data_IF_291828047063
#
_entry.id   IF_291828047063
#
_cell.length_a   1.000
_cell.length_b   1.000
_cell.length_c   1.000
_cell.angle_alpha   90.00
_cell.angle_beta   90.00
_cell.angle_gamma   90.00
#
_symmetry.space_group_name_H-M   'P 1'
#
loop_
_entity.id
_entity.type
_entity.pdbx_description
1 polymer ?
#
# COMPACT_ATOMS: atom_id res chain seq x y z
N UNK A 1 -50.91 14.05 20.21
CA UNK A 1 -50.90 14.52 18.65
C UNK A 1 -50.84 13.09 18.13
N UNK A 2 -51.33 12.92 16.91
CA UNK A 2 -51.71 11.82 16.45
C UNK A 2 -50.73 12.05 14.97
N UNK A 3 -49.80 11.13 14.86
CA UNK A 3 -49.04 11.31 13.63
C UNK A 3 -49.11 10.15 12.70
N UNK A 4 -49.93 9.80 11.99
CA UNK A 4 -50.65 8.95 10.66
C UNK A 4 -49.20 8.57 10.17
N UNK A 5 -49.26 7.48 9.72
CA UNK A 5 -48.52 6.20 8.94
C UNK A 5 -48.69 6.23 7.39
N UNK A 6 -48.37 6.84 6.74
CA UNK A 6 -48.45 6.61 5.57
C UNK A 6 -47.87 5.99 4.25
N UNK A 7 -48.99 4.37 4.30
CA UNK A 7 -48.23 3.42 3.78
C UNK A 7 -48.52 3.57 2.15
N UNK A 8 -47.49 3.46 1.15
CA UNK A 8 -47.73 3.02 -0.01
C UNK A 8 -47.62 1.89 -0.62
N UNK A 9 -48.65 1.34 -1.42
CA UNK A 9 -48.15 0.20 -2.16
C UNK A 9 -47.76 0.35 -3.40
N UNK A 10 -46.85 -0.26 -3.89
CA UNK A 10 -46.38 -0.06 -5.14
C UNK A 10 -46.76 -1.48 -5.71
N UNK A 11 -47.43 -1.87 -7.13
CA UNK A 11 -48.09 -2.73 -7.78
C UNK A 11 -47.28 -3.42 -8.35
N UNK A 12 -47.55 -4.78 -8.02
CA UNK A 12 -46.82 -6.05 -9.02
C UNK A 12 -47.90 -6.01 -10.41
N UNK A 13 -46.68 -6.04 -11.36
CA UNK A 13 -47.50 -6.03 -12.98
C UNK A 13 -46.90 -7.30 -13.17
N UNK A 14 -47.36 -8.44 -13.72
CA UNK A 14 -46.95 -9.42 -13.84
C UNK A 14 -46.71 -9.46 -16.25
N UNK A 15 -45.59 -9.94 -16.22
CA UNK A 15 -45.12 -9.94 -17.65
C UNK A 15 -45.39 -11.47 -17.89
N UNK A 16 -46.66 -11.05 -18.99
CA UNK A 16 -46.71 -12.45 -19.80
C UNK A 16 -45.64 -13.09 -20.61
N UNK A 17 -45.73 -14.05 -20.46
CA UNK A 17 -44.44 -15.14 -21.62
C UNK A 17 -45.36 -15.44 -23.13
N UNK A 18 -44.58 -14.81 -23.92
CA UNK A 18 -45.23 -14.89 -25.15
C UNK A 18 -44.14 -16.16 -25.81
N UNK A 19 -44.87 -17.53 -25.90
CA UNK A 19 -44.28 -18.53 -27.18
C UNK A 19 -44.57 -18.26 -28.59
N UNK A 20 -43.27 -18.20 -28.69
CA UNK A 20 -43.32 -17.93 -30.40
C UNK A 20 -42.60 -19.39 -30.69
N UNK A 21 -43.48 -20.01 -31.57
CA UNK A 21 -43.39 -21.30 -32.35
C UNK A 21 -42.45 -21.10 -33.33
N UNK A 22 -41.26 -21.57 -33.90
CA UNK A 22 -40.57 -21.08 -34.94
C UNK A 22 -40.45 -22.92 -35.58
N UNK A 23 -40.73 -22.65 -36.76
CA UNK A 23 -40.54 -23.52 -37.35
C UNK A 23 -39.56 -24.58 -38.21
N UNK A 24 -39.28 -25.99 -38.51
CA UNK A 24 -38.15 -26.73 -38.30
C UNK A 24 -37.35 -26.19 -39.61
N UNK A 25 -35.61 -26.79 -39.65
CA UNK A 25 -34.69 -26.28 -40.16
C UNK A 25 -34.93 -26.86 -41.26
N UNK A 26 -34.91 -26.47 -43.09
CA UNK A 26 -34.33 -27.13 -43.85
C UNK A 26 -32.81 -27.51 -44.36
N UNK A 27 -32.59 -28.93 -44.86
CA UNK A 27 -31.58 -29.25 -44.68
C UNK A 27 -30.29 -28.62 -46.07
N UNK A 28 -29.90 -27.81 -45.74
CA UNK A 28 -28.51 -26.99 -45.89
C UNK A 28 -27.21 -27.11 -45.91
N UNK A 29 -26.44 -28.09 -46.76
CA UNK A 29 -25.38 -29.03 -46.52
C UNK A 29 -24.45 -27.54 -46.97
N UNK A 30 -24.22 -27.00 -45.99
CA UNK A 30 -22.93 -25.78 -46.29
C UNK A 30 -21.71 -26.33 -45.62
N UNK A 31 -20.79 -26.14 -46.49
CA UNK A 31 -19.40 -26.76 -46.58
C UNK A 31 -18.54 -25.81 -45.62
N UNK A 32 -18.70 -26.23 -43.77
CA UNK A 32 -17.88 -25.36 -43.04
C UNK A 32 -16.06 -25.75 -43.44
N UNK A 33 -16.14 -24.58 -43.59
CA UNK A 33 -14.16 -24.30 -43.59
C UNK A 33 -14.33 -24.25 -42.40
N UNK A 34 -13.45 -25.22 -41.25
CA UNK A 34 -13.03 -25.24 -40.41
C UNK A 34 -11.98 -24.22 -40.27
N UNK A 35 -12.29 -23.11 -39.75
CA UNK A 35 -11.22 -22.19 -38.79
C UNK A 35 -11.06 -22.01 -37.96
N UNK A 36 -11.00 -23.38 -37.19
CA UNK A 36 -10.76 -23.35 -35.22
C UNK A 36 -9.60 -23.63 -35.11
N UNK A 37 -8.92 -22.71 -34.55
CA UNK A 37 -6.87 -22.52 -34.19
C UNK A 37 -6.32 -22.58 -34.97
N UNK A 38 -6.25 -20.87 -35.12
CA UNK A 38 -5.39 -20.42 -34.95
C UNK A 38 -5.46 -18.69 -34.35
N UNK A 39 -6.18 -18.62 -32.99
CA UNK A 39 -6.17 -17.58 -32.45
C UNK A 39 -5.18 -18.20 -31.24
N UNK A 40 -4.30 -18.10 -31.40
CA UNK A 40 -2.56 -17.84 -31.00
C UNK A 40 -2.84 -16.51 -30.17
N UNK A 41 -3.79 -16.13 -29.32
CA UNK A 41 -3.88 -15.04 -28.56
C UNK A 41 -2.62 -14.73 -28.28
N UNK A 42 -2.34 -13.48 -28.79
CA UNK A 42 -1.17 -12.37 -28.97
C UNK A 42 -0.96 -12.09 -27.40
N UNK A 43 -0.58 -12.89 -26.85
CA UNK A 43 -0.38 -12.89 -25.09
C UNK A 43 -0.04 -11.47 -25.04
N UNK A 44 -0.76 -10.91 -24.29
CA UNK A 44 -1.24 -9.13 -24.48
C UNK A 44 -0.05 -9.10 -24.08
N UNK A 45 0.59 -7.80 -24.08
CA UNK A 45 1.81 -7.27 -23.82
C UNK A 45 1.87 -6.77 -22.39
N UNK A 46 1.07 -6.87 -21.39
CA UNK A 46 0.75 -6.45 -20.36
C UNK A 46 0.86 -7.61 -19.14
N UNK A 47 1.01 -8.73 -19.56
CA UNK A 47 1.65 -9.70 -18.56
C UNK A 47 2.42 -9.08 -17.56
N UNK A 48 1.87 -9.57 -16.42
CA UNK A 48 2.89 -9.44 -15.18
C UNK A 48 2.86 -7.50 -14.64
N UNK A 49 2.09 -6.90 -15.60
CA UNK A 49 2.08 -5.20 -14.91
C UNK A 49 0.60 -5.21 -14.10
N UNK A 50 1.48 -5.11 -12.91
CA UNK A 50 0.05 -5.57 -11.63
C UNK A 50 -0.95 -4.17 -11.52
N UNK A 51 -0.05 -2.83 -12.82
CA UNK A 51 -1.40 -1.84 -12.39
C UNK A 51 -2.28 -1.76 -14.05
N UNK A 52 -2.27 -2.66 -14.55
CA UNK A 52 -3.09 -3.09 -15.84
C UNK A 52 -4.29 -4.61 -15.65
N UNK A 53 -5.30 -4.58 -16.33
CA UNK A 53 -6.06 -5.66 -15.89
C UNK A 53 -5.38 -6.85 -17.08
N UNK A 54 -5.25 -7.99 -16.37
CA UNK A 54 -4.36 -8.66 -17.36
C UNK A 54 -5.17 -9.17 -18.48
N UNK A 55 -6.61 -9.30 -19.04
CA UNK A 55 -7.33 -9.63 -19.90
C UNK A 55 -7.31 -8.40 -20.76
N UNK A 56 -7.51 -6.99 -20.96
CA UNK A 56 -7.79 -6.16 -21.57
C UNK A 56 -6.68 -5.36 -21.46
N UNK A 57 -5.48 -5.33 -21.03
CA UNK A 57 -4.33 -4.39 -20.76
C UNK A 57 -4.74 -2.39 -20.87
N UNK A 58 -5.77 -2.35 -20.29
CA UNK A 58 -6.56 -1.19 -19.85
C UNK A 58 -5.60 -0.80 -18.15
N UNK A 59 -5.21 0.52 -17.81
CA UNK A 59 -5.20 0.51 -16.31
C UNK A 59 -6.60 0.33 -15.41
N UNK A 60 -5.92 -0.12 -14.59
CA UNK A 60 -6.94 -0.07 -13.14
C UNK A 60 -7.35 1.06 -12.85
N UNK A 61 -8.92 0.86 -12.33
CA UNK A 61 -9.53 1.96 -11.63
C UNK A 61 -8.97 2.51 -11.23
N UNK A 62 -9.06 4.11 -11.24
CA UNK A 62 -8.08 5.03 -10.65
C UNK A 62 -6.67 5.33 -10.95
N UNK A 63 -5.98 4.65 -12.24
CA UNK A 63 -4.83 4.62 -12.53
C UNK A 63 -4.57 5.23 -13.85
N UNK A 64 -4.22 5.90 -14.43
CA UNK A 64 -4.30 6.80 -15.42
C UNK A 64 -2.87 5.85 -16.72
N UNK A 65 -2.94 6.01 -17.71
CA UNK A 65 -2.29 5.28 -19.21
C UNK A 65 -1.22 6.49 -19.38
N UNK A 66 0.41 6.84 -18.74
CA UNK A 66 0.96 7.86 -19.12
C UNK A 66 1.26 8.04 -20.79
N UNK A 67 0.88 7.18 -21.35
CA UNK A 67 1.35 7.17 -23.11
C UNK A 67 2.64 6.61 -23.08
N UNK A 68 2.85 5.97 -24.38
CA UNK A 68 4.37 5.31 -24.74
C UNK A 68 5.69 6.61 -24.51
N UNK A 69 6.65 6.22 -23.91
CA UNK A 69 7.50 4.97 -23.71
C UNK A 69 7.01 4.08 -22.58
N UNK A 70 6.10 4.27 -21.56
CA UNK A 70 6.12 3.93 -20.13
C UNK A 70 5.05 2.91 -20.85
N UNK A 71 4.93 1.65 -20.12
CA UNK A 71 4.35 0.32 -20.07
C UNK A 71 3.30 0.51 -18.50
N UNK A 72 3.93 1.15 -17.83
CA UNK A 72 3.03 1.08 -16.39
C UNK A 72 2.22 2.51 -16.07
N UNK A 73 0.79 1.97 -15.65
CA UNK A 73 0.06 3.15 -15.18
C UNK A 73 0.41 3.62 -14.34
N UNK A 74 0.27 5.13 -14.24
CA UNK A 74 0.69 5.75 -13.16
C UNK A 74 -1.05 6.46 -12.37
N UNK A 75 -0.47 7.07 -11.01
CA UNK A 75 -1.80 8.27 -10.29
C UNK A 75 -1.80 9.14 -11.03
N UNK A 76 -2.91 9.89 -11.08
CA UNK A 76 -3.26 11.10 -11.07
C UNK A 76 -2.43 12.11 -10.99
N UNK A 77 -2.05 12.00 -10.13
CA UNK A 77 -1.04 12.90 -8.90
C UNK A 77 0.28 13.37 -9.31
N UNK A 78 0.67 12.34 -10.14
CA UNK A 78 2.17 12.18 -10.17
C UNK A 78 2.71 13.40 -10.43
N UNK A 79 3.97 13.53 -9.61
CA UNK A 79 4.88 12.83 -8.77
C UNK A 79 4.52 12.46 -7.38
N UNK A 80 3.57 13.34 -6.76
CA UNK A 80 3.17 13.36 -5.42
C UNK A 80 2.66 11.56 -4.82
N UNK A 81 2.32 11.20 -5.86
CA UNK A 81 1.37 9.24 -5.49
C UNK A 81 2.42 8.27 -5.96
N UNK A 82 2.42 7.32 -4.99
CA UNK A 82 2.62 5.86 -5.78
C UNK A 82 1.56 5.08 -5.93
N UNK A 83 1.59 4.22 -6.24
CA UNK A 83 0.62 3.30 -6.50
C UNK A 83 0.95 1.82 -5.39
N UNK A 84 -0.15 1.79 -4.82
CA UNK A 84 -0.16 0.69 -3.56
C UNK A 84 -1.31 -0.40 -4.54
N UNK A 85 -0.27 -1.61 -4.03
CA UNK A 85 -1.27 -3.05 -4.40
C UNK A 85 -1.75 -3.10 -3.38
N UNK A 86 -3.06 -3.51 -3.28
CA UNK A 86 -4.35 -3.48 -1.89
C UNK A 86 -4.23 -5.10 -1.75
N UNK A 87 -4.83 -5.24 -2.71
CA UNK A 87 -5.42 -6.75 -3.05
C UNK A 87 -4.92 -8.02 -3.97
N UNK A 88 -5.18 -8.74 -3.77
CA UNK A 88 -4.60 -10.02 -4.69
C UNK A 88 -5.73 -10.54 -4.85
N UNK A 89 -6.69 -11.01 -6.04
CA UNK A 89 -8.22 -11.50 -5.75
C UNK A 89 -7.52 -12.56 -7.06
N UNK A 90 -7.99 -13.81 -6.64
CA UNK A 90 -7.82 -15.26 -7.44
C UNK A 90 -8.86 -15.55 -7.72
N UNK A 91 -9.69 -15.33 -8.92
CA UNK A 91 -11.35 -16.01 -9.50
C UNK A 91 -11.12 -17.17 -10.44
N UNK A 92 -11.42 -18.62 -9.40
CA UNK A 92 -11.20 -19.63 -9.27
C UNK A 92 -11.77 -20.10 -10.80
N UNK A 93 -13.37 -19.59 -11.22
CA UNK A 93 -13.85 -19.93 -12.43
C UNK A 93 -13.14 -19.73 -13.86
N UNK A 94 -12.11 -18.50 -13.70
CA UNK A 94 -11.75 -17.95 -14.87
C UNK A 94 -10.29 -18.27 -14.75
N UNK A 95 -9.90 -19.16 -13.89
CA UNK A 95 -8.38 -19.10 -13.59
C UNK A 95 -7.36 -17.59 -13.38
N UNK A 96 -7.82 -16.45 -13.13
CA UNK A 96 -7.39 -14.99 -13.82
C UNK A 96 -6.97 -14.76 -12.39
N UNK A 97 -5.88 -13.70 -12.08
CA UNK A 97 -5.59 -13.24 -11.05
C UNK A 97 -5.58 -11.24 -11.23
N UNK A 98 -6.70 -10.92 -10.49
CA UNK A 98 -6.42 -9.77 -10.31
C UNK A 98 -6.18 -8.68 -9.15
N UNK A 99 -5.57 -7.61 -9.79
CA UNK A 99 -4.62 -6.62 -8.40
C UNK A 99 -5.95 -5.62 -8.29
N UNK A 100 -6.22 -5.64 -7.06
CA UNK A 100 -6.35 -4.19 -6.74
C UNK A 100 -5.51 -3.11 -6.32
N UNK A 101 -5.78 -2.15 -6.65
CA UNK A 101 -4.49 -0.94 -6.82
C UNK A 101 -5.14 0.21 -6.49
N UNK A 102 -4.48 1.24 -5.54
CA UNK A 102 -4.80 2.23 -4.88
C UNK A 102 -3.91 3.46 -5.17
N UNK A 103 -3.92 4.67 -4.98
CA UNK A 103 -3.10 5.70 -5.32
C UNK A 103 -3.34 6.41 -3.47
N UNK A 104 -1.88 6.39 -3.14
CA UNK A 104 -1.05 6.86 -1.69
C UNK A 104 -0.43 7.74 -1.90
N UNK A 105 -0.34 8.82 -1.18
CA UNK A 105 0.61 9.84 -1.06
C UNK A 105 1.66 10.16 -0.76
N UNK A 106 3.00 10.31 -1.22
CA UNK A 106 3.83 10.66 -1.05
C UNK A 106 4.90 11.02 0.13
N UNK A 107 4.61 12.02 0.54
CA UNK A 107 4.77 13.08 2.03
C UNK A 107 4.42 13.06 3.30
N UNK A 108 4.38 13.18 3.76
CA UNK A 108 3.95 13.15 5.32
C UNK A 108 3.44 14.30 5.55
N UNK A 109 1.86 13.98 6.35
CA UNK A 109 0.67 14.73 6.25
C UNK A 109 -0.28 14.88 4.86
N UNK A 110 0.20 14.00 4.47
CA UNK A 110 -0.55 14.36 2.87
C UNK A 110 -1.73 12.99 3.00
N UNK A 111 -3.04 13.53 2.90
CA UNK A 111 -4.16 11.95 2.02
C UNK A 111 -4.43 12.23 0.56
N UNK A 112 -5.16 11.38 0.37
CA UNK A 112 -4.96 10.90 -1.40
C UNK A 112 -6.83 11.34 -1.39
N UNK A 113 -7.01 12.76 -2.05
CA UNK A 113 -8.72 12.55 -1.91
C UNK A 113 -8.96 11.76 -3.61
N UNK A 114 -9.89 10.68 -3.35
CA UNK A 114 -9.91 9.89 -5.14
C UNK A 114 -11.09 10.73 -5.40
N UNK A 115 -11.96 11.57 -4.96
CA UNK A 115 -12.86 12.41 -5.47
C UNK A 115 -12.20 13.50 -6.52
N UNK A 116 -11.56 13.95 -6.58
CA UNK A 116 -10.56 14.87 -7.07
C UNK A 116 -9.02 14.43 -7.64
N UNK A 117 -8.60 13.41 -7.10
CA UNK A 117 -7.63 12.59 -7.86
C UNK A 117 -6.79 13.27 -7.81
N UNK A 118 -6.12 13.29 -5.96
CA UNK A 118 -5.63 14.70 -6.01
C UNK A 118 -4.78 14.36 -4.31
N UNK A 119 -3.63 14.45 -4.06
CA UNK A 119 -3.07 14.69 -2.93
C UNK A 119 -3.36 16.00 -2.44
N UNK A 120 -3.66 15.97 -0.99
CA UNK A 120 -3.70 17.33 -0.29
C UNK A 120 -3.23 17.07 1.20
N UNK A 121 -3.02 18.14 1.96
CA UNK A 121 -2.71 18.15 3.07
C UNK A 121 -3.76 18.04 4.50
N UNK A 122 -3.36 16.68 5.06
CA UNK A 122 -4.25 16.42 6.01
C UNK A 122 -4.76 17.86 7.19
N UNK A 123 -5.78 17.98 7.85
CA UNK A 123 -6.34 19.18 8.49
C UNK A 123 -5.26 19.36 9.51
N UNK A 124 -4.84 20.65 9.88
CA UNK A 124 -3.78 20.85 10.43
C UNK A 124 -2.45 21.22 10.27
N UNK A 125 -2.65 20.60 8.71
CA UNK A 125 -0.98 21.21 7.65
C UNK A 125 -1.56 22.15 6.82
N UNK A 126 -0.39 22.73 6.03
CA UNK A 126 -0.17 24.17 5.43
C UNK A 126 0.65 23.54 4.62
N UNK A 127 -0.07 23.17 3.05
CA UNK A 127 0.53 23.18 1.98
C UNK A 127 1.33 23.51 0.83
N UNK A 128 2.41 23.47 0.61
CA UNK A 128 2.98 24.40 -0.28
C UNK A 128 3.30 23.12 -2.05
N UNK A 129 3.37 23.62 -3.17
CA UNK A 129 3.65 23.25 -4.20
C UNK A 129 4.88 23.81 -4.89
N UNK A 130 5.77 22.78 -4.90
CA UNK A 130 7.42 23.51 -5.88
C UNK A 130 6.85 23.53 -7.49
N UNK A 131 8.26 24.22 -7.95
CA UNK A 131 8.08 24.50 -9.29
C UNK A 131 7.81 22.66 -9.90
N UNK A 132 8.15 22.03 -9.18
CA UNK A 132 7.88 20.55 -10.34
C UNK A 132 6.53 19.80 -10.13
N UNK A 133 5.54 20.54 -9.41
CA UNK A 133 4.59 20.24 -8.90
C UNK A 133 4.89 18.89 -7.80
N UNK A 134 5.27 19.15 -6.95
CA UNK A 134 5.64 17.77 -6.08
C UNK A 134 5.21 18.77 -4.66
N UNK A 135 4.25 18.40 -3.85
CA UNK A 135 3.39 18.78 -2.82
C UNK A 135 4.32 18.49 -1.12
N UNK A 136 4.73 19.56 -0.67
CA UNK A 136 4.92 19.26 0.31
C UNK A 136 4.28 20.04 1.91
N UNK A 137 4.15 19.30 2.90
CA UNK A 137 2.61 19.75 3.92
C UNK A 137 3.48 20.00 5.12
N UNK A 138 3.37 21.39 5.86
CA UNK A 138 4.02 21.42 7.47
C UNK A 138 2.46 21.56 8.21
N UNK A 139 2.93 21.12 9.93
CA UNK A 139 2.22 21.54 10.63
C UNK A 139 2.51 22.76 10.92
N UNK A 140 1.04 23.27 11.02
CA UNK A 140 0.45 24.96 11.51
C UNK A 140 0.91 25.16 12.69
N UNK A 141 1.34 24.13 13.61
CA UNK A 141 1.76 24.93 15.16
C UNK A 141 3.32 24.83 14.82
N UNK A 142 4.37 24.54 13.72
CA UNK A 142 5.76 24.13 13.92
C UNK A 142 6.41 25.63 13.74
N UNK A 143 6.09 26.26 14.90
CA UNK A 143 6.96 27.68 14.74
C UNK A 143 8.71 26.86 14.50
N UNK A 144 8.95 27.61 13.21
CA UNK A 144 10.00 28.02 12.86
C UNK A 144 11.18 28.68 13.97
N UNK A 145 11.46 28.14 14.79
CA UNK A 145 12.73 28.45 15.47
C UNK A 145 13.57 29.54 14.51
N UNK A 146 13.20 30.46 13.92
CA UNK A 146 13.92 31.04 13.66
C UNK A 146 15.39 31.72 14.57
N UNK A 147 16.10 31.54 14.50
CA UNK A 147 17.64 31.90 15.67
C UNK A 147 17.31 33.58 15.05
N UNK A 148 16.62 34.56 15.30
CA UNK A 148 16.58 35.58 15.26
C UNK A 148 17.11 36.41 16.72
N UNK A 149 18.74 36.33 15.94
CA UNK A 149 19.52 36.99 17.08
C UNK A 149 19.72 38.59 17.21
N UNK A 150 18.50 37.99 18.49
CA UNK A 150 18.42 39.78 19.19
C UNK A 150 19.64 40.44 20.48
N UNK A 151 20.16 41.39 19.70
CA UNK A 151 20.94 42.25 20.59
C UNK A 151 20.25 43.03 21.46
N UNK A 152 19.91 42.14 22.73
CA UNK A 152 20.33 42.93 23.60
C UNK A 152 21.69 43.26 24.24
N UNK A 153 22.06 44.49 23.70
CA UNK A 153 23.27 45.85 24.13
C UNK A 153 22.91 45.85 25.80
N UNK A 154 23.38 44.88 27.03
CA UNK A 154 23.85 45.69 28.38
C UNK A 154 25.03 45.20 29.03
N UNK A 155 26.12 46.01 28.66
CA UNK A 155 27.21 46.94 29.46
C UNK A 155 27.51 45.58 30.76
N UNK A 156 28.57 45.10 30.74
CA UNK A 156 29.76 45.23 31.10
C UNK A 156 29.73 44.82 32.86
N UNK A 157 30.83 43.53 33.08
CA UNK A 157 31.85 43.96 33.99
C UNK A 157 32.78 42.37 33.76
N UNK A 158 33.97 42.65 33.41
CA UNK A 158 35.34 42.44 33.75
C UNK A 158 35.44 40.77 34.59
N UNK A 159 36.49 40.01 33.72
CA UNK A 159 37.91 39.71 33.29
C UNK A 159 38.54 38.82 33.33
N UNK A 160 39.27 38.66 32.07
CA UNK A 160 40.34 37.88 32.02
C UNK A 160 40.43 36.45 32.17
N UNK A 161 41.07 35.54 31.44
CA UNK A 161 41.97 35.31 30.61
C UNK A 161 42.76 33.89 30.34
N UNK A 162 43.03 33.82 29.43
CA UNK A 162 43.69 31.99 28.77
C UNK A 162 42.62 31.28 28.43
N UNK A 163 42.32 30.77 26.97
CA UNK A 163 43.25 30.93 25.63
C UNK A 163 43.98 29.21 26.06
N UNK A 164 42.97 27.69 25.93
CA UNK A 164 43.28 27.18 25.17
C UNK A 164 42.11 26.19 24.77
N UNK A 165 42.07 26.40 23.37
CA UNK A 165 41.30 25.44 21.84
C UNK A 165 40.17 24.79 22.70
N UNK A 166 38.66 25.41 22.23
CA UNK A 166 37.69 24.13 21.90
C UNK A 166 37.42 22.71 21.31
N UNK A 167 37.67 21.75 21.88
CA UNK A 167 37.63 20.91 21.39
C UNK A 167 36.45 20.33 21.53
N UNK A 168 35.40 20.31 20.31
CA UNK A 168 34.08 20.22 20.42
C UNK A 168 33.38 18.77 20.66
N UNK A 169 33.68 18.81 22.07
CA UNK A 169 33.15 17.90 22.64
C UNK A 169 31.53 17.78 22.52
N UNK A 170 30.92 17.89 21.19
CA UNK A 170 29.49 16.89 21.28
C UNK A 170 29.14 16.36 22.34
N UNK A 171 28.87 16.73 23.55
CA UNK A 171 28.07 16.07 24.61
C UNK A 171 26.42 15.58 23.97
N UNK A 172 25.90 14.76 23.40
CA UNK A 172 24.87 14.31 22.94
C UNK A 172 23.78 14.47 23.90
N UNK A 173 23.14 15.38 24.16
CA UNK A 173 22.43 16.01 24.99
C UNK A 173 21.22 14.63 24.46
N UNK A 174 20.94 13.63 25.39
CA UNK A 174 20.47 12.70 25.15
C UNK A 174 18.89 13.37 25.44
N UNK A 175 18.38 13.55 24.17
CA UNK A 175 17.14 13.87 24.26
C UNK A 175 16.13 13.04 25.02
N UNK A 176 14.84 13.80 25.83
CA UNK A 176 14.13 13.13 26.68
C UNK A 176 13.44 12.17 26.32
N UNK A 177 12.61 11.36 26.46
CA UNK A 177 11.82 10.17 26.02
C UNK A 177 10.54 11.23 25.25
N UNK A 178 10.15 11.87 25.52
CA UNK A 178 9.21 12.51 25.49
C UNK A 178 9.30 13.38 24.24
N UNK A 179 10.36 14.03 24.23
CA UNK A 179 10.62 14.60 23.22
C UNK A 179 11.24 13.61 21.94
N UNK A 180 11.24 12.36 22.00
CA UNK A 180 11.61 11.29 20.85
C UNK A 180 10.24 11.02 20.90
N UNK A 181 9.35 10.74 21.34
CA UNK A 181 7.83 10.42 21.28
C UNK A 181 7.28 11.71 20.07
N UNK A 182 7.60 12.73 20.63
CA UNK A 182 6.62 14.18 19.77
C UNK A 182 7.25 13.73 18.40
N UNK A 183 8.31 13.96 18.26
CA UNK A 183 9.23 13.56 16.71
C UNK A 183 8.66 12.38 15.77
N UNK A 184 8.44 11.25 16.51
CA UNK A 184 7.69 10.18 15.87
C UNK A 184 6.31 10.59 15.22
N UNK A 185 5.68 10.91 16.47
CA UNK A 185 3.95 11.33 15.99
C UNK A 185 4.24 12.54 14.67
N UNK A 186 5.17 13.43 14.77
CA UNK A 186 5.08 14.53 13.77
C UNK A 186 5.46 14.01 12.44
N UNK A 187 7.04 13.29 12.59
CA UNK A 187 7.53 12.52 11.15
C UNK A 187 6.92 11.44 10.60
N UNK A 188 6.43 10.84 11.49
CA UNK A 188 6.38 9.12 11.21
C UNK A 188 6.77 8.50 11.60
N UNK A 189 6.37 7.38 10.95
CA UNK A 189 7.52 5.98 11.19
C UNK A 189 8.86 6.22 9.65
N UNK A 190 8.46 6.86 8.67
CA UNK A 190 8.94 6.80 7.76
C UNK A 190 10.74 7.51 7.48
N UNK A 191 10.57 8.17 8.52
CA UNK A 191 12.06 8.62 8.73
C UNK A 191 13.10 8.23 9.56
N UNK A 192 14.49 7.57 9.33
CA UNK A 192 15.17 6.91 10.13
C UNK A 192 15.52 7.17 11.18
N UNK A 193 14.93 7.73 11.69
CA UNK A 193 15.25 8.49 13.65
C UNK A 193 15.03 6.99 14.39
N UNK A 194 15.98 6.32 14.66
CA UNK A 194 15.98 4.98 15.61
C UNK A 194 16.05 6.20 17.56
N UNK A 195 16.02 7.43 16.91
CA UNK A 195 16.13 8.73 18.25
C UNK A 195 14.70 7.76 19.42
N UNK A 196 13.79 7.40 19.01
CA UNK A 196 12.94 6.72 20.18
C UNK A 196 13.51 5.30 20.53
N UNK A 197 13.78 4.81 19.77
CA UNK A 197 14.46 3.17 20.59
C UNK A 197 15.71 3.60 20.98
N UNK A 198 16.75 3.79 20.60
CA UNK A 198 17.84 4.96 21.61
C UNK A 198 17.23 5.23 23.19
N UNK A 199 16.34 6.17 23.22
CA UNK A 199 15.60 6.44 24.08
C UNK A 199 15.13 5.24 25.36
N UNK A 200 14.41 4.33 24.68
CA UNK A 200 13.90 3.27 25.39
C UNK A 200 15.07 2.09 25.35
N UNK A 201 16.04 2.42 24.91
CA UNK A 201 17.08 1.25 24.79
C UNK A 201 16.88 0.10 24.05
N UNK A 202 16.18 -0.43 22.84
CA UNK A 202 16.03 -1.21 22.08
C UNK A 202 16.79 -1.56 21.14
N UNK A 203 17.12 -2.68 21.33
CA UNK A 203 18.34 -3.44 20.30
C UNK A 203 18.37 -3.31 19.12
N UNK A 204 19.42 -3.62 18.37
CA UNK A 204 19.74 -3.31 16.48
C UNK A 204 18.23 -3.98 16.27
N UNK A 205 18.11 -5.28 16.46
CA UNK A 205 16.74 -5.57 16.19
C UNK A 205 15.30 -5.76 16.51
N UNK A 206 15.05 -4.47 17.40
CA UNK A 206 13.96 -3.99 17.67
C UNK A 206 13.37 -2.48 17.66
N UNK A 207 12.08 -2.37 17.47
CA UNK A 207 11.69 -1.28 17.14
C UNK A 207 10.93 -0.80 18.17
N UNK A 208 10.56 0.55 18.64
CA UNK A 208 9.36 0.78 19.02
C UNK A 208 8.17 0.76 18.66
N UNK A 209 7.33 0.19 19.15
CA UNK A 209 6.14 0.01 18.92
C UNK A 209 5.56 0.62 19.43
N UNK A 210 4.16 1.00 19.17
CA UNK A 210 3.11 1.62 19.96
C UNK A 210 2.33 0.50 20.43
N UNK A 211 1.91 -0.02 21.45
CA UNK A 211 0.81 -0.94 22.13
C UNK A 211 -0.24 0.14 23.03
N UNK A 212 -1.68 0.03 23.30
CA UNK A 212 -1.98 0.24 24.52
C UNK A 212 -1.43 1.77 25.05
N UNK A 213 -1.10 2.77 24.12
CA UNK A 213 -0.84 4.04 24.40
C UNK A 213 0.63 4.22 25.02
N UNK A 214 1.57 2.67 24.97
CA UNK A 214 2.68 2.97 25.53
C UNK A 214 3.69 2.46 24.33
N UNK A 215 5.07 2.77 24.07
CA UNK A 215 6.05 2.47 23.39
C UNK A 215 6.66 1.14 23.96
N UNK A 216 6.81 -0.41 23.70
CA UNK A 216 7.09 -1.49 24.05
C UNK A 216 8.45 -1.46 22.19
N UNK A 217 9.51 -2.12 22.69
CA UNK A 217 11.10 -2.81 21.81
C UNK A 217 9.81 -3.89 21.59
N UNK A 218 9.72 -4.26 20.32
CA UNK A 218 9.34 -5.26 19.73
C UNK A 218 10.17 -5.49 18.27
N UNK A 219 10.74 -7.15 18.50
CA UNK A 219 11.59 -7.89 17.49
C UNK A 219 11.05 -7.77 15.55
N UNK A 220 11.30 -6.96 15.10
CA UNK A 220 10.90 -6.54 13.82
C UNK A 220 11.31 -7.68 12.65
N UNK A 221 13.05 -8.26 13.04
CA UNK A 221 13.10 -9.11 12.17
C UNK A 221 13.48 -10.02 12.25
N UNK A 222 13.03 -11.02 13.40
CA UNK A 222 12.65 -12.22 13.34
C UNK A 222 11.19 -12.75 13.78
N UNK A 223 11.02 -11.73 14.54
CA UNK A 223 9.40 -12.09 15.26
C UNK A 223 8.58 -12.22 13.58
N UNK A 224 7.43 -13.77 14.12
CA UNK A 224 6.45 -13.67 12.47
C UNK A 224 5.31 -12.82 12.30
N UNK A 225 4.93 -12.70 13.95
CA UNK A 225 3.63 -11.36 13.56
C UNK A 225 3.95 -9.97 13.72
N UNK A 226 5.39 -9.68 13.90
CA UNK A 226 5.92 -8.49 13.56
C UNK A 226 6.91 -8.19 12.33
N UNK A 227 6.54 -8.77 11.67
CA UNK A 227 7.41 -9.11 10.75
C UNK A 227 7.79 -8.08 9.92
N UNK A 228 9.19 -7.45 9.68
CA UNK A 228 8.75 -5.83 8.67
C UNK A 228 8.51 -4.94 9.14
N UNK A 229 8.05 -5.06 10.66
CA UNK A 229 7.14 -3.31 11.08
C UNK A 229 6.63 -3.51 12.72
N UNK A 230 5.86 -2.38 12.78
CA UNK A 230 4.78 -2.25 13.82
C UNK A 230 3.19 -2.29 13.32
N UNK A 231 2.54 -3.08 14.26
CA UNK A 231 0.73 -3.14 13.75
C UNK A 231 0.37 -3.33 12.17
N UNK A 232 0.40 -1.36 11.37
CA UNK A 232 0.19 -1.35 10.53
C UNK A 232 1.06 -1.10 9.86
N UNK A 233 2.01 -1.25 9.92
CA UNK A 233 3.46 -2.00 8.79
C UNK A 233 3.76 -3.46 8.73
N UNK A 234 3.33 -4.17 10.00
CA UNK A 234 3.80 -5.62 10.29
C UNK A 234 2.91 -6.58 9.29
N UNK A 235 3.49 -7.35 8.95
CA UNK A 235 3.10 -8.50 7.93
C UNK A 235 3.39 -9.75 8.96
N UNK A 236 2.06 -10.18 9.04
CA UNK A 236 1.83 -11.74 10.16
C UNK A 236 1.74 -12.57 9.27
N UNK A 237 3.56 -12.98 9.12
CA UNK A 237 3.67 -14.10 8.25
C UNK A 237 2.79 -15.60 8.33
N UNK A 238 2.73 -15.80 9.62
CA UNK A 238 1.89 -16.88 9.89
C UNK A 238 0.38 -16.74 9.27
N UNK A 239 -0.34 -15.85 9.06
CA UNK A 239 -1.62 -15.57 8.63
C UNK A 239 -1.65 -15.99 6.72
N UNK A 240 -0.54 -16.13 6.45
CA UNK A 240 -0.67 -16.29 4.63
C UNK A 240 -1.20 -17.03 4.36
N UNK A 241 -1.78 -17.32 3.37
CA UNK A 241 -2.55 -18.74 3.10
C UNK A 241 -2.06 -19.98 2.78
N UNK A 242 -2.12 -21.02 2.85
CA UNK A 242 -1.73 -22.54 2.31
C UNK A 242 -0.34 -22.74 2.81
N UNK A 243 0.57 -22.19 3.97
CA UNK A 243 1.70 -22.08 4.37
C UNK A 243 1.49 -22.77 5.40
N UNK A 244 2.63 -23.91 5.06
CA UNK A 244 3.06 -25.35 6.15
C UNK A 244 4.33 -24.51 7.33
N UNK A 245 5.10 -23.51 6.66
CA UNK A 245 6.49 -23.12 7.39
C UNK A 245 7.12 -21.98 6.54
N UNK A 246 7.31 -21.14 7.62
CA UNK A 246 7.67 -19.73 7.28
C UNK A 246 8.48 -19.31 8.53
N UNK A 247 9.07 -18.20 8.08
CA UNK A 247 9.82 -17.60 8.81
C UNK A 247 10.09 -16.02 8.62
N UNK A 248 10.11 -15.37 9.73
CA UNK A 248 11.29 -13.60 9.27
C UNK A 248 12.57 -13.61 9.16
N UNK A 249 13.14 -13.58 7.84
CA UNK A 249 14.07 -13.08 8.16
C UNK A 249 14.71 -11.66 7.60
N UNK A 250 15.43 -10.99 8.63
CA UNK A 250 16.19 -9.47 8.86
C UNK A 250 14.29 -8.73 8.06
N UNK A 251 13.36 -8.99 8.82
CA UNK A 251 11.94 -8.20 8.10
C UNK A 251 11.13 -8.42 7.49
N UNK A 252 11.61 -9.67 6.83
CA UNK A 252 11.34 -9.80 5.26
C UNK A 252 10.77 -11.40 5.56
N UNK A 253 9.36 -11.89 5.14
CA UNK A 253 8.70 -13.00 5.03
C UNK A 253 9.32 -14.04 4.26
N UNK A 254 9.77 -15.18 4.63
CA UNK A 254 10.35 -16.12 3.69
C UNK A 254 9.45 -17.81 3.68
N UNK A 255 8.92 -18.08 3.00
CA UNK A 255 8.13 -19.15 3.21
C UNK A 255 9.16 -20.34 2.63
N UNK A 256 9.07 -21.75 3.67
CA UNK A 256 9.95 -22.50 3.21
C UNK A 256 9.23 -23.96 2.71
N UNK A 257 8.04 -23.97 2.86
CA UNK A 257 6.97 -25.17 2.72
C UNK A 257 5.64 -24.63 2.18
N UNK A 258 5.06 -24.83 1.44
CA UNK A 258 3.45 -24.74 1.26
C UNK A 258 2.48 -26.31 1.98
N UNK A 259 1.57 -26.22 2.28
CA UNK A 259 0.59 -27.29 2.84
C UNK A 259 0.18 -28.23 1.75
N UNK A 260 0.06 -29.26 1.74
CA UNK A 260 -0.96 -30.33 0.91
C UNK A 260 -1.70 -29.85 -0.10
N UNK A 261 -1.84 -29.92 -1.21
CA UNK A 261 -2.55 -29.38 -2.62
C UNK A 261 -2.48 -28.01 -3.08
N UNK A 262 -1.16 -27.10 -2.11
CA UNK A 262 -0.61 -26.00 -2.23
C UNK A 262 1.02 -26.29 -3.39
N UNK A 263 1.09 -25.27 -4.25
CA UNK A 263 2.44 -25.35 -4.93
C UNK A 263 3.22 -23.94 -4.41
N UNK A 264 4.37 -23.48 -3.94
CA UNK A 264 5.24 -22.59 -3.67
C UNK A 264 4.82 -21.57 -5.31
N UNK A 265 4.76 -20.62 -5.16
CA UNK A 265 4.70 -19.69 -6.60
C UNK A 265 6.16 -18.76 -6.85
N UNK A 266 7.12 -18.90 -7.38
CA UNK A 266 8.05 -18.04 -6.96
C UNK A 266 8.12 -16.39 -8.25
N UNK A 267 7.81 -15.95 -6.92
CA UNK A 267 7.69 -14.27 -7.96
C UNK A 267 9.16 -13.71 -7.96
N UNK A 268 9.02 -13.10 -9.29
CA UNK A 268 10.36 -12.95 -10.20
C UNK A 268 10.44 -11.41 -9.45
N UNK A 269 9.80 -10.80 -8.61
CA UNK A 269 10.01 -8.97 -8.51
C UNK A 269 11.06 -9.25 -6.90
N UNK A 270 12.09 -8.42 -6.55
CA UNK A 270 12.93 -8.43 -5.56
C UNK A 270 12.23 -8.17 -4.43
N UNK A 271 10.77 -8.34 -4.04
CA UNK A 271 9.91 -7.57 -2.63
C UNK A 271 8.89 -8.01 -2.76
N UNK A 272 8.40 -9.37 -3.86
CA UNK A 272 7.59 -9.31 -3.29
C UNK A 272 7.50 -11.06 -2.60
N UNK A 273 6.88 -11.47 -1.23
CA UNK A 273 6.88 -12.59 -0.37
C UNK A 273 6.44 -12.97 -1.71
N UNK A 274 7.17 -14.42 -1.61
CA UNK A 274 6.84 -15.82 -1.84
C UNK A 274 5.35 -16.37 -1.81
N UNK A 275 4.63 -16.73 -2.33
CA UNK A 275 3.00 -17.16 -2.61
C UNK A 275 2.99 -19.04 -2.46
N UNK A 276 2.32 -19.34 -1.45
CA UNK A 276 1.66 -20.64 -1.68
C UNK A 276 0.15 -20.43 -2.65
N UNK A 277 0.30 -20.72 -3.76
CA UNK A 277 -1.09 -20.95 -4.36
C UNK A 277 -1.72 -22.60 -4.48
N UNK A 278 -3.11 -22.46 -4.65
CA UNK A 278 -3.46 -23.85 -4.81
C UNK A 278 -3.16 -24.66 -5.51
N UNK A 279 -2.75 -25.98 -5.76
CA UNK A 279 -2.90 -26.49 -6.74
C UNK A 279 -4.38 -26.45 -7.81
N UNK A 280 -4.89 -25.86 -8.73
CA UNK A 280 -5.50 -25.56 -9.41
C UNK A 280 -6.42 -27.13 -9.15
N UNK A 281 -7.68 -27.81 -8.82
CA UNK A 281 -7.25 -29.32 -8.95
C UNK A 281 -7.91 -28.93 -10.53
N UNK A 282 -6.89 -29.74 -11.16
CA UNK A 282 -7.89 -30.21 -12.76
C UNK A 282 -9.51 -30.95 -12.49
N UNK A 283 -9.64 -30.17 -12.80
CA UNK A 283 -11.42 -30.59 -12.96
C UNK A 283 -11.28 -31.94 -14.13
N UNK A 284 -10.76 -33.10 -13.30
CA UNK A 284 -11.41 -34.14 -13.96
C UNK A 284 -12.62 -34.29 -14.49
N UNK A 285 -13.30 -34.07 -15.46
CA UNK A 285 -14.22 -34.07 -16.02
C UNK A 285 -14.61 -35.59 -16.59
N UNK A 286 -14.78 -36.29 -15.48
CA UNK A 286 -14.90 -37.31 -16.12
C UNK A 286 -16.34 -37.70 -16.37
N UNK A 287 -16.30 -37.48 -17.69
CA UNK A 287 -17.55 -37.97 -18.60
C UNK A 287 -18.25 -38.92 -17.88
N UNK A 288 -19.55 -39.43 -17.83
CA UNK A 288 -19.88 -41.23 -17.87
C UNK A 288 -19.59 -41.55 -19.01
#
# INVERSE_FOLDING_TARGET
MRLSLSIFPLLFAPLVAAYATHPAPRNLTARAHSTHLDARAKASSCAGLYTRNQVTCACNPGLIDPGKPKKECTCPDYPNTEVLITEVIYDDSTGTISFGSSCICLGAGQVYDATQDICECEPGYTGKRSKKNVLTCQHTGSITTTTTTVHTSSSSSTSSSASSTPTHNMSRKKKSLDEAIEIRKRDGVRDHSRQLERALECSASEQACERDGQYICTDTLSSLSTCGGCETMAMDCSALPGINTVHCNNGQCSIDSCQRGWTMQSTSFVNLPQLCTPNSKKIVTTFP
#
